data_IF_671092867510
#
_entry.id   IF_671092867510
#
_cell.length_a   1.000
_cell.length_b   1.000
_cell.length_c   1.000
_cell.angle_alpha   90.00
_cell.angle_beta   90.00
_cell.angle_gamma   90.00
#
_symmetry.space_group_name_H-M   'P 1'
#
loop_
_entity.id
_entity.type
_entity.pdbx_description
1 polymer ?
#
# COMPACT_ATOMS: atom_id res chain seq x y z
N UNK A 1 13.44 15.76 -16.13
CA UNK A 1 13.70 16.98 -15.46
C UNK A 1 14.07 16.82 -14.01
N UNK A 2 14.85 17.72 -13.56
CA UNK A 2 14.62 17.63 -12.17
C UNK A 2 13.49 18.21 -11.54
N UNK A 3 13.13 16.90 -10.17
CA UNK A 3 12.05 17.42 -9.74
C UNK A 3 11.95 18.88 -9.24
N UNK A 4 11.05 19.39 -9.36
CA UNK A 4 10.51 20.70 -9.08
C UNK A 4 10.86 21.33 -7.69
N UNK A 5 11.16 21.63 -6.92
CA UNK A 5 11.44 22.27 -5.75
C UNK A 5 10.07 22.96 -5.48
N UNK A 6 8.78 22.55 -4.66
CA UNK A 6 7.82 23.54 -4.93
C UNK A 6 7.48 24.30 -3.55
N UNK A 7 8.34 24.25 -2.86
CA UNK A 7 8.43 25.05 -1.23
C UNK A 7 9.40 26.25 -1.93
N UNK A 8 10.04 26.27 -2.68
CA UNK A 8 10.80 27.64 -3.35
C UNK A 8 10.44 28.22 -4.09
N UNK A 9 8.97 28.46 -4.94
CA UNK A 9 8.47 28.67 -5.65
C UNK A 9 7.73 29.17 -5.46
N UNK A 10 6.59 30.56 -6.23
CA UNK A 10 5.74 31.09 -5.18
C UNK A 10 4.54 30.66 -5.72
N UNK A 11 3.57 30.81 -4.32
CA UNK A 11 1.90 30.63 -4.88
C UNK A 11 1.16 30.35 -6.79
N UNK A 12 1.18 31.62 -7.22
CA UNK A 12 0.89 31.98 -8.43
C UNK A 12 1.71 31.08 -9.46
N UNK A 13 3.18 30.89 -9.25
CA UNK A 13 3.90 29.91 -10.41
C UNK A 13 3.56 28.76 -10.02
N UNK A 14 3.09 28.39 -8.64
CA UNK A 14 2.77 26.70 -8.75
C UNK A 14 1.32 25.98 -9.56
N UNK A 15 0.34 27.53 -9.01
CA UNK A 15 -0.75 27.63 -9.81
C UNK A 15 -0.78 27.26 -11.60
N UNK A 16 0.57 28.14 -11.86
CA UNK A 16 0.39 28.41 -13.57
C UNK A 16 1.55 26.42 -13.79
N UNK A 17 2.11 26.47 -13.35
CA UNK A 17 2.80 24.95 -13.55
C UNK A 17 1.83 23.72 -13.69
N UNK A 18 1.17 24.02 -12.49
CA UNK A 18 -0.10 22.74 -12.63
C UNK A 18 -1.13 23.03 -13.36
N UNK A 19 -1.23 24.39 -13.87
CA UNK A 19 -2.55 24.79 -14.84
C UNK A 19 -3.70 24.34 -14.24
N UNK A 20 -3.83 25.22 -12.68
CA UNK A 20 -4.71 24.90 -11.84
C UNK A 20 -5.70 26.34 -11.73
N UNK A 21 -5.96 26.70 -10.46
CA UNK A 21 -6.60 28.37 -10.55
C UNK A 21 -6.77 28.45 -8.71
N UNK A 22 -6.94 29.07 -7.99
CA UNK A 22 -7.33 29.30 -6.84
C UNK A 22 -8.68 28.91 -6.11
N UNK A 23 -9.19 28.69 -7.24
CA UNK A 23 -10.56 27.98 -7.12
C UNK A 23 -11.44 26.92 -7.69
N UNK A 24 -10.06 26.06 -7.80
CA UNK A 24 -9.66 24.42 -8.27
C UNK A 24 -9.74 24.25 -9.56
N UNK A 25 -9.78 22.58 -9.78
CA UNK A 25 -10.05 22.83 -11.07
C UNK A 25 -11.19 22.23 -11.42
N UNK A 26 -11.48 21.99 -13.28
CA UNK A 26 -12.92 21.59 -13.06
C UNK A 26 -12.80 20.19 -12.61
N UNK A 27 -14.06 19.68 -12.91
CA UNK A 27 -14.36 18.32 -12.74
C UNK A 27 -14.05 17.23 -14.08
N UNK A 28 -14.00 17.84 -14.93
CA UNK A 28 -13.60 17.29 -16.18
C UNK A 28 -11.95 17.11 -16.43
N UNK A 29 -11.38 18.39 -15.93
CA UNK A 29 -9.86 18.16 -15.70
C UNK A 29 -9.27 17.48 -14.70
N UNK A 30 -9.76 17.47 -13.66
CA UNK A 30 -9.47 16.62 -12.64
C UNK A 30 -9.63 15.32 -13.18
N UNK A 31 -10.91 14.61 -14.15
CA UNK A 31 -10.82 13.38 -14.44
C UNK A 31 -10.16 12.73 -15.30
N UNK A 32 -9.73 13.70 -15.69
CA UNK A 32 -8.04 13.58 -17.70
C UNK A 32 -7.18 13.24 -16.53
N UNK A 33 -6.59 14.40 -15.47
CA UNK A 33 -5.57 13.88 -14.70
C UNK A 33 -5.47 12.65 -13.50
N UNK A 34 -6.79 12.25 -13.62
CA UNK A 34 -7.01 10.95 -12.50
C UNK A 34 -6.47 9.64 -13.28
N UNK A 35 -7.14 9.91 -14.61
CA UNK A 35 -6.56 9.12 -15.71
C UNK A 35 -4.86 8.87 -15.88
N UNK A 36 -4.27 9.75 -15.90
CA UNK A 36 -2.89 10.34 -16.52
C UNK A 36 -2.03 9.71 -15.09
N UNK A 37 -1.97 10.61 -13.89
CA UNK A 37 -1.49 9.87 -13.03
C UNK A 37 -2.22 9.14 -11.95
N UNK A 38 -2.88 8.21 -11.85
CA UNK A 38 -3.67 7.59 -11.53
C UNK A 38 -4.42 7.60 -10.34
N UNK A 39 -4.70 6.96 -9.29
CA UNK A 39 -5.18 7.18 -7.60
C UNK A 39 -4.05 7.66 -7.00
N UNK A 40 -5.01 8.68 -5.97
CA UNK A 40 -3.89 9.29 -5.13
C UNK A 40 -3.46 8.06 -3.66
N UNK A 41 -2.99 7.14 -3.71
CA UNK A 41 -2.89 5.99 -3.25
C UNK A 41 -1.81 5.13 -2.78
N UNK A 42 -1.21 4.60 -2.40
CA UNK A 42 0.40 3.99 -2.18
C UNK A 42 -0.20 2.46 -2.96
N UNK A 43 0.30 2.13 -3.87
CA UNK A 43 -0.30 0.80 -4.29
C UNK A 43 0.22 -0.84 -3.88
N UNK A 44 -0.91 -0.99 -3.07
CA UNK A 44 -0.45 -2.42 -2.78
C UNK A 44 -0.02 -3.50 -3.09
N UNK A 45 1.31 -4.59 -2.45
CA UNK A 45 1.68 -5.69 -3.60
C UNK A 45 0.50 -6.09 -4.43
N UNK A 46 0.82 -6.43 -5.96
CA UNK A 46 -0.22 -7.19 -6.55
C UNK A 46 -0.96 -8.42 -5.83
N UNK A 47 -2.30 -7.99 -5.89
CA UNK A 47 -2.85 -9.46 -5.38
C UNK A 47 -2.13 -10.83 -6.06
N UNK A 48 -2.17 -11.35 -5.65
CA UNK A 48 -1.58 -12.61 -6.23
C UNK A 48 -3.30 -13.08 -7.08
N UNK A 49 -2.48 -13.68 -8.54
CA UNK A 49 -3.37 -13.58 -9.09
C UNK A 49 -3.93 -15.33 -8.60
N UNK A 50 -4.99 -15.70 -8.73
CA UNK A 50 -5.98 -16.83 -8.09
C UNK A 50 -5.33 -18.69 -8.68
N UNK A 51 -4.53 -18.27 -10.05
CA UNK A 51 -3.38 -19.30 -10.62
C UNK A 51 -2.30 -19.32 -9.45
N UNK A 52 -1.70 -18.03 -9.59
CA UNK A 52 -0.57 -17.82 -8.51
C UNK A 52 -0.74 -18.44 -7.30
N UNK A 53 -1.87 -18.01 -6.54
CA UNK A 53 -2.35 -18.50 -4.99
C UNK A 53 -2.08 -19.88 -5.07
N UNK A 54 -2.92 -20.60 -6.57
CA UNK A 54 -3.23 -22.06 -6.36
C UNK A 54 -1.71 -22.84 -6.89
N UNK A 55 -0.97 -22.09 -7.62
CA UNK A 55 0.17 -22.83 -7.84
C UNK A 55 1.46 -22.41 -6.69
N UNK A 56 1.05 -21.18 -6.08
CA UNK A 56 2.21 -21.32 -4.51
C UNK A 56 1.67 -22.35 -3.33
N UNK A 57 0.36 -23.13 -3.23
CA UNK A 57 -0.43 -24.27 -2.45
C UNK A 57 0.39 -25.43 -3.17
N UNK A 58 1.05 -25.44 -4.20
CA UNK A 58 1.51 -27.00 -4.82
C UNK A 58 3.29 -27.11 -4.63
N UNK A 59 3.77 -25.76 -4.29
CA UNK A 59 5.02 -25.23 -4.64
C UNK A 59 5.47 -25.83 -2.42
N UNK A 60 4.55 -25.65 -1.27
CA UNK A 60 4.03 -25.81 -0.19
C UNK A 60 5.34 -27.33 -0.14
N UNK A 61 6.29 -27.51 0.55
CA UNK A 61 7.24 -28.81 0.71
C UNK A 61 6.82 -30.18 0.95
N UNK A 62 5.15 -29.69 2.10
CA UNK A 62 4.05 -30.92 2.44
C UNK A 62 3.44 -31.51 1.25
N UNK A 63 2.87 -30.68 0.60
CA UNK A 63 1.99 -30.88 -0.54
C UNK A 63 2.79 -31.65 -1.99
N UNK A 64 3.97 -31.04 -2.05
CA UNK A 64 5.36 -31.59 -2.72
C UNK A 64 5.46 -33.25 -2.55
N UNK A 65 5.88 -33.51 -0.65
CA UNK A 65 5.94 -34.67 -0.40
C UNK A 65 4.91 -35.51 -0.68
N UNK A 66 3.31 -35.49 -0.45
CA UNK A 66 2.12 -35.91 -0.66
C UNK A 66 1.47 -36.09 -1.96
N UNK A 67 2.20 -35.70 -3.21
CA UNK A 67 2.22 -35.82 -3.96
C UNK A 67 3.37 -36.96 -5.01
N UNK A 68 4.66 -36.70 -4.29
CA UNK A 68 5.67 -37.82 -4.32
C UNK A 68 5.01 -39.00 -4.16
N UNK A 69 4.47 -39.30 -2.73
CA UNK A 69 3.75 -40.68 -2.31
C UNK A 69 2.50 -41.06 -2.84
N UNK A 70 1.86 -40.41 -3.34
CA UNK A 70 0.77 -40.29 -4.55
C UNK A 70 1.42 -40.99 -5.73
N UNK A 71 2.16 -40.55 -6.28
CA UNK A 71 3.06 -40.84 -7.86
C UNK A 71 3.69 -42.56 -7.06
N UNK A 72 4.32 -43.10 -6.09
CA UNK A 72 4.98 -43.90 -5.53
C UNK A 72 3.94 -45.01 -5.97
N UNK A 73 2.63 -44.56 -4.88
CA UNK A 73 1.64 -45.29 -4.97
C UNK A 73 0.40 -46.12 -6.33
N UNK A 74 0.85 -44.85 -6.96
CA UNK A 74 0.38 -45.31 -8.35
C UNK A 74 1.19 -45.96 -9.18
N UNK A 75 2.54 -46.24 -9.10
CA UNK A 75 2.95 -46.95 -9.57
C UNK A 75 3.26 -48.42 -9.04
N UNK A 76 2.82 -48.22 -7.84
CA UNK A 76 2.91 -49.66 -7.13
C UNK A 76 1.47 -50.72 -7.81
N UNK A 77 0.02 -49.52 -8.34
CA UNK A 77 -0.38 -50.60 -8.91
C UNK A 77 -2.35 -50.13 -7.82
N UNK A 78 -1.84 -49.19 -6.85
CA UNK A 78 -3.06 -48.54 -5.47
C UNK A 78 -3.61 -47.65 -6.46
N UNK A 79 -4.66 -47.90 -7.55
CA UNK A 79 -5.40 -46.64 -7.35
C UNK A 79 -6.14 -45.86 -6.84
N UNK A 80 -6.93 -46.83 -5.47
CA UNK A 80 -7.28 -46.41 -4.51
C UNK A 80 -6.84 -45.07 -3.65
N UNK A 81 -5.40 -45.64 -3.26
CA UNK A 81 -4.57 -44.70 -2.55
C UNK A 81 -4.19 -43.41 -2.85
N UNK A 82 -3.63 -43.94 -4.08
CA UNK A 82 -3.40 -42.79 -5.21
C UNK A 82 -4.47 -41.71 -5.50
N UNK A 83 -5.62 -41.99 -6.05
CA UNK A 83 -7.01 -41.40 -5.68
C UNK A 83 -7.52 -40.29 -4.50
N UNK A 84 -7.37 -40.69 -3.17
CA UNK A 84 -7.77 -40.82 -2.22
C UNK A 84 -6.33 -39.66 -2.16
N UNK A 85 -5.28 -39.78 -1.71
CA UNK A 85 -3.95 -38.61 -1.73
C UNK A 85 -4.52 -37.46 -2.60
N UNK A 86 -4.67 -37.68 -4.09
CA UNK A 86 -4.88 -36.16 -5.04
C UNK A 86 -6.33 -35.89 -4.68
N UNK A 87 -7.27 -36.23 -4.26
CA UNK A 87 -8.25 -35.56 -3.81
C UNK A 87 -7.95 -34.77 -2.18
N UNK A 88 -7.39 -35.61 -1.55
CA UNK A 88 -7.17 -34.53 -0.03
C UNK A 88 -5.72 -33.41 -0.36
N UNK A 89 -5.09 -33.69 -1.39
CA UNK A 89 -4.35 -32.42 -1.58
C UNK A 89 -5.54 -31.42 -2.61
N UNK A 90 -6.08 -31.50 -3.22
CA UNK A 90 -6.73 -30.89 -4.36
C UNK A 90 -7.98 -30.05 -3.30
N UNK A 91 -9.00 -30.65 -2.03
CA UNK A 91 -9.67 -29.93 -1.61
C UNK A 91 -8.98 -29.30 -0.85
N UNK A 92 -7.74 -29.56 -0.08
CA UNK A 92 -6.97 -28.71 0.52
C UNK A 92 -6.39 -27.50 -0.36
N UNK A 93 -6.15 -27.15 -1.54
CA UNK A 93 -5.40 -26.06 -2.42
C UNK A 93 -6.68 -25.30 -2.37
N UNK A 94 -7.60 -25.85 -2.76
CA UNK A 94 -8.90 -25.32 -3.21
C UNK A 94 -9.80 -24.64 -2.15
N UNK A 95 -9.93 -24.92 -0.84
CA UNK A 95 -9.76 -23.93 0.97
C UNK A 95 -8.99 -23.13 1.46
N UNK A 96 -7.81 -23.58 0.60
CA UNK A 96 -6.79 -22.77 1.15
C UNK A 96 -6.90 -21.10 0.05
N UNK A 97 -7.01 -21.74 -0.93
CA UNK A 97 -7.68 -20.42 -1.84
C UNK A 97 -8.35 -19.92 -1.84
N UNK A 98 -9.86 -20.21 -1.41
CA UNK A 98 -10.99 -19.84 -0.74
C UNK A 98 -10.62 -18.95 0.67
N UNK A 99 -9.90 -19.79 1.06
CA UNK A 99 -9.91 -19.14 2.70
C UNK A 99 -9.15 -17.48 2.51
N UNK A 100 -7.67 -17.90 1.56
CA UNK A 100 -7.14 -16.79 1.70
C UNK A 100 -7.68 -15.95 0.86
N UNK A 101 -8.33 -15.79 -0.37
CA UNK A 101 -9.20 -15.02 -1.02
C UNK A 101 -10.18 -14.39 -0.26
N UNK A 102 -11.37 -15.14 0.66
CA UNK A 102 -11.54 -14.28 1.61
C UNK A 102 -11.46 -13.35 2.51
N UNK A 103 -10.34 -13.51 3.46
CA UNK A 103 -9.36 -13.33 4.07
C UNK A 103 -9.05 -11.80 3.52
N UNK A 104 -8.39 -11.83 2.08
CA UNK A 104 -8.19 -10.80 1.26
C UNK A 104 -9.10 -9.68 1.40
N UNK A 105 -10.62 -9.79 0.56
CA UNK A 105 -11.45 -9.61 0.93
C UNK A 105 -11.86 -8.22 1.89
N UNK A 106 -12.15 -9.28 2.62
CA UNK A 106 -12.77 -8.54 4.40
C UNK A 106 -11.48 -7.22 4.44
N UNK A 107 -10.47 -7.73 4.44
CA UNK A 107 -9.42 -6.43 4.45
C UNK A 107 -9.17 -5.17 3.68
N UNK A 108 -10.39 -5.65 2.07
CA UNK A 108 -10.03 -4.99 1.20
C UNK A 108 -11.63 -3.80 1.87
N UNK A 109 -12.55 -4.56 2.08
CA UNK A 109 -13.64 -4.02 2.36
C UNK A 109 -13.71 -2.84 3.54
N UNK A 110 -12.67 -3.48 4.86
CA UNK A 110 -12.16 -2.64 5.40
C UNK A 110 -11.51 -1.46 5.16
N UNK A 111 -10.96 -1.51 4.55
CA UNK A 111 -10.32 0.04 3.57
C UNK A 111 -11.38 0.86 3.31
N UNK A 112 -12.11 0.02 2.37
CA UNK A 112 -12.68 1.29 1.99
C UNK A 112 -14.10 1.79 2.65
N UNK A 113 -14.22 1.21 3.80
CA UNK A 113 -14.87 2.06 4.22
C UNK A 113 -14.46 3.25 5.35
N UNK A 114 -12.62 2.83 5.78
CA UNK A 114 -11.83 4.04 6.50
C UNK A 114 -11.20 4.75 4.92
N UNK A 115 -11.96 4.99 4.14
CA UNK A 115 -11.17 5.64 3.20
C UNK A 115 -10.92 7.04 3.29
N UNK A 116 -10.22 7.79 3.42
CA UNK A 116 -10.16 9.07 3.97
C UNK A 116 -10.82 10.56 2.98
N UNK A 117 -11.36 11.58 3.23
CA UNK A 117 -12.23 12.16 2.72
C UNK A 117 -11.17 13.29 2.83
N UNK A 118 -11.90 13.96 1.72
CA UNK A 118 -10.80 15.75 1.46
C UNK A 118 -11.81 16.46 1.16
N UNK A 119 -12.02 17.61 1.75
CA UNK A 119 -13.17 18.89 1.16
C UNK A 119 -11.45 19.45 -0.18
N UNK A 120 -12.34 19.38 -1.48
CA UNK A 120 -11.63 20.16 -2.47
C UNK A 120 -12.56 21.58 -3.22
N UNK A 121 -12.10 22.28 -3.81
CA UNK A 121 -12.83 23.15 -4.74
C UNK A 121 -12.62 22.24 -6.14
N UNK A 122 -13.55 22.45 -6.75
CA UNK A 122 -13.72 21.94 -7.84
C UNK A 122 -15.17 23.08 -8.67
N UNK A 123 -15.11 22.95 -9.99
CA UNK A 123 -15.84 23.93 -10.63
C UNK A 123 -16.42 25.06 -9.89
N UNK A 124 -15.50 25.58 -8.79
CA UNK A 124 -15.58 26.77 -8.03
C UNK A 124 -16.22 26.31 -6.70
N UNK A 125 -16.90 25.02 -6.28
CA UNK A 125 -17.31 24.70 -5.05
C UNK A 125 -16.73 23.89 -4.26
N UNK A 126 -17.41 24.08 -3.20
CA UNK A 126 -16.40 23.14 -2.09
C UNK A 126 -17.44 21.76 -2.38
N UNK A 127 -16.38 20.67 -2.60
CA UNK A 127 -17.35 19.46 -2.66
C UNK A 127 -16.45 18.42 -1.90
N UNK A 128 -17.12 17.61 -1.23
CA UNK A 128 -16.42 16.36 -0.75
C UNK A 128 -15.94 15.33 -1.11
N UNK A 129 -15.13 14.44 -1.43
CA UNK A 129 -14.88 13.36 -1.98
C UNK A 129 -13.82 12.25 -1.41
N UNK A 130 -13.56 11.22 -1.83
CA UNK A 130 -12.31 10.41 -1.58
C UNK A 130 -11.04 10.99 -1.73
N UNK A 131 -10.12 10.62 -0.52
CA UNK A 131 -8.89 11.47 -1.06
C UNK A 131 -8.02 10.95 -2.42
N UNK A 132 -8.31 9.03 -2.37
CA UNK A 132 -8.01 8.46 -3.32
C UNK A 132 -7.91 8.88 -5.04
N UNK A 133 -9.09 9.86 -4.83
CA UNK A 133 -9.58 10.71 -6.79
C UNK A 133 -9.01 12.04 -6.87
N UNK A 134 -7.67 12.38 -5.62
CA UNK A 134 -7.19 13.86 -6.11
C UNK A 134 -6.16 13.68 -6.80
N UNK A 135 -5.78 14.45 -7.53
CA UNK A 135 -5.03 14.50 -8.29
C UNK A 135 -4.01 15.84 -8.16
N UNK A 136 -3.10 16.11 -8.61
CA UNK A 136 -1.82 17.03 -8.88
C UNK A 136 -3.00 18.23 -9.36
N UNK A 137 -2.85 19.81 -8.75
CA UNK A 137 -3.74 20.70 -8.90
C UNK A 137 -4.73 20.51 -8.53
N UNK A 138 -5.42 19.97 -7.88
CA UNK A 138 -6.72 20.05 -7.22
C UNK A 138 -6.35 20.88 -5.71
N UNK A 139 -7.40 21.91 -5.71
CA UNK A 139 -7.14 23.06 -4.00
C UNK A 139 -8.27 22.30 -3.04
N UNK A 140 -7.19 21.39 -1.63
CA UNK A 140 -7.79 20.95 -0.68
C UNK A 140 -7.78 22.54 0.03
N UNK A 141 -9.05 22.20 1.05
CA UNK A 141 -9.15 23.27 2.35
C UNK A 141 -9.01 22.20 3.53
N UNK A 142 -8.04 22.70 4.38
CA UNK A 142 -7.75 22.27 5.64
C UNK A 142 -8.39 22.70 6.78
N UNK A 143 -8.57 22.42 7.51
CA UNK A 143 -8.98 22.59 9.75
C UNK A 143 -7.86 22.12 10.06
N UNK A 144 -8.19 22.07 11.08
CA UNK A 144 -8.17 21.67 12.62
C UNK A 144 -8.86 19.98 12.53
N UNK A 145 -7.99 18.92 12.70
CA UNK A 145 -8.68 17.27 12.89
C UNK A 145 -8.80 17.01 11.26
N UNK A 146 -8.27 17.91 10.10
CA UNK A 146 -8.11 17.14 8.69
C UNK A 146 -6.63 16.46 9.01
N UNK A 147 -6.77 15.37 8.42
CA UNK A 147 -5.54 14.60 8.17
C UNK A 147 -5.39 14.85 6.40
N UNK A 148 -3.97 15.31 6.50
CA UNK A 148 -3.31 15.73 4.97
C UNK A 148 -3.82 14.43 3.83
N UNK A 149 -4.39 14.82 3.03
CA UNK A 149 -5.01 13.59 1.99
C UNK A 149 -3.29 13.52 1.12
N UNK A 150 -2.96 14.29 0.77
CA UNK A 150 -1.70 14.65 -0.42
C UNK A 150 -0.71 15.94 -0.41
N UNK A 151 0.31 15.20 -1.16
CA UNK A 151 1.38 16.70 -0.12
C UNK A 151 1.12 17.92 -1.38
N UNK A 152 1.00 18.90 -0.42
CA UNK A 152 0.23 20.18 -0.57
C UNK A 152 1.18 21.56 -0.96
N UNK A 153 1.51 22.64 -1.93
CA UNK A 153 1.76 23.60 -1.66
C UNK A 153 0.73 24.58 -0.87
N UNK A 154 0.94 25.30 0.20
CA UNK A 154 -0.17 26.19 0.89
C UNK A 154 -0.14 27.45 0.34
N UNK A 155 -1.35 27.85 -0.16
CA UNK A 155 -1.49 29.12 -0.65
C UNK A 155 -2.20 30.01 0.38
N UNK A 156 -2.73 29.61 1.23
CA UNK A 156 -3.08 30.62 2.10
C UNK A 156 -3.26 29.66 4.16
N UNK A 157 -3.32 30.51 4.88
CA UNK A 157 -3.05 30.00 5.79
C UNK A 157 -3.31 30.72 7.27
N UNK A 158 -4.10 30.37 8.07
CA UNK A 158 -4.64 31.28 8.86
C UNK A 158 -4.06 30.23 10.64
N UNK A 159 -2.99 30.68 11.29
CA UNK A 159 -2.77 29.94 12.40
C UNK A 159 -2.46 28.66 12.39
N UNK A 160 -2.39 28.07 11.06
CA UNK A 160 -2.24 26.70 10.95
C UNK A 160 -1.03 25.96 11.47
N UNK A 161 -1.27 24.93 12.35
CA UNK A 161 -0.03 24.14 12.74
C UNK A 161 -0.52 22.72 12.06
N UNK A 162 0.09 21.87 12.02
CA UNK A 162 0.57 20.38 11.60
C UNK A 162 1.50 19.33 12.61
N UNK A 163 1.33 18.40 12.96
CA UNK A 163 1.53 17.50 13.46
C UNK A 163 1.74 16.56 12.43
N UNK A 164 3.75 16.45 12.11
CA UNK A 164 4.43 15.86 10.88
C UNK A 164 5.06 14.40 11.48
N UNK A 165 4.72 14.16 12.77
CA UNK A 165 5.53 13.30 13.60
C UNK A 165 5.04 11.57 12.88
N UNK A 166 4.63 11.59 11.77
CA UNK A 166 4.58 10.14 10.97
C UNK A 166 5.66 10.45 9.75
N UNK A 167 6.10 11.40 9.45
CA UNK A 167 7.27 11.65 8.98
C UNK A 167 8.22 12.24 8.55
N UNK A 168 8.80 12.90 10.00
CA UNK A 168 9.57 13.25 10.95
C UNK A 168 10.24 12.82 12.07
N UNK A 169 9.23 12.25 12.82
CA UNK A 169 9.10 11.30 14.06
C UNK A 169 9.28 12.32 15.09
N UNK A 170 9.16 13.38 15.21
CA UNK A 170 9.21 14.12 16.12
C UNK A 170 7.23 14.77 16.39
N UNK A 171 6.76 15.13 17.52
CA UNK A 171 5.65 15.50 18.16
C UNK A 171 5.46 16.61 18.39
N UNK A 172 6.53 17.45 17.80
CA UNK A 172 5.92 19.00 17.84
C UNK A 172 5.36 19.65 16.88
N UNK A 173 4.19 20.00 17.22
CA UNK A 173 3.31 21.00 16.46
C UNK A 173 4.21 21.94 15.48
N UNK A 174 4.62 21.96 14.08
CA UNK A 174 4.86 23.07 12.91
C UNK A 174 4.19 23.96 12.96
N UNK A 175 4.39 25.04 12.92
CA UNK A 175 3.80 26.04 12.15
C UNK A 175 3.93 26.33 10.95
N UNK A 176 2.56 26.26 9.77
CA UNK A 176 3.18 26.41 8.52
C UNK A 176 2.79 28.16 8.26
N UNK A 177 2.78 28.34 6.99
CA UNK A 177 3.08 29.70 6.25
C UNK A 177 2.85 29.01 4.73
N UNK A 178 2.59 30.61 3.77
CA UNK A 178 2.14 30.07 2.45
C UNK A 178 3.34 30.96 1.82
N UNK A 179 4.01 31.57 2.16
CA UNK A 179 5.29 32.56 1.60
C UNK A 179 6.51 31.67 0.84
N UNK A 180 6.93 31.56 -0.21
CA UNK A 180 7.91 31.11 -0.41
C UNK A 180 9.16 31.14 0.31
N UNK A 181 9.76 29.85 0.24
CA UNK A 181 10.89 29.57 0.95
C UNK A 181 12.47 29.90 0.17
N UNK A 182 13.04 30.71 0.29
CA UNK A 182 14.71 31.02 -0.43
C UNK A 182 15.38 29.99 -0.95
N UNK A 183 15.30 29.00 0.06
CA UNK A 183 16.86 27.50 0.25
C UNK A 183 15.91 26.61 -0.17
N UNK A 184 16.87 25.97 -1.47
CA UNK A 184 16.15 25.17 -1.97
C UNK A 184 16.67 23.55 -1.90
N UNK A 185 17.26 23.82 -0.96
CA UNK A 185 17.99 22.20 -0.05
C UNK A 185 17.51 22.27 1.44
N UNK A 186 16.11 22.27 2.04
CA UNK A 186 15.23 22.61 3.06
C UNK A 186 15.10 20.89 3.70
N UNK A 187 15.32 20.61 4.63
CA UNK A 187 15.57 19.78 5.10
C UNK A 187 13.64 19.58 5.30
N UNK A 188 13.29 17.98 4.92
CA UNK A 188 11.53 18.28 5.31
C UNK A 188 10.98 18.63 6.18
N UNK A 189 11.35 18.93 7.15
CA UNK A 189 10.58 19.65 8.50
C UNK A 189 10.45 21.12 8.67
N UNK A 190 11.38 21.75 7.55
CA UNK A 190 11.91 23.01 7.36
C UNK A 190 10.82 23.64 6.31
N UNK A 191 10.37 22.87 5.57
CA UNK A 191 9.72 23.42 4.57
C UNK A 191 8.07 23.58 5.21
N UNK A 192 7.85 24.38 5.57
CA UNK A 192 6.66 25.57 6.60
C UNK A 192 5.60 25.53 5.82
N UNK A 193 5.84 25.61 4.47
CA UNK A 193 4.95 25.83 3.42
C UNK A 193 4.10 24.99 2.71
N UNK A 194 4.58 23.70 2.70
CA UNK A 194 4.38 22.51 2.36
C UNK A 194 3.30 21.40 3.54
N UNK A 195 2.68 21.37 3.19
CA UNK A 195 1.52 20.12 4.08
C UNK A 195 1.78 19.02 3.48
N UNK A 196 2.58 17.98 4.39
CA UNK A 196 2.61 16.92 3.96
C UNK A 196 1.51 15.77 4.07
N UNK A 197 1.32 14.64 3.19
CA UNK A 197 0.30 13.72 3.44
C UNK A 197 0.37 12.70 4.75
N UNK A 198 -0.42 12.15 5.16
CA UNK A 198 -0.57 11.62 7.12
C UNK A 198 -0.27 12.27 8.28
N UNK A 199 0.15 14.19 8.01
CA UNK A 199 0.10 15.15 8.73
C UNK A 199 -1.19 15.14 9.29
N UNK A 200 -1.09 15.54 10.60
CA UNK A 200 -2.32 15.89 11.50
C UNK A 200 -2.47 17.35 11.53
N UNK A 201 -3.58 18.29 10.70
CA UNK A 201 -3.73 19.57 11.21
C UNK A 201 -4.26 19.96 12.96
N UNK A 202 -3.39 20.11 13.53
CA UNK A 202 -4.14 20.40 15.27
C UNK A 202 -4.74 21.43 15.49
N UNK A 203 -4.54 22.73 14.39
CA UNK A 203 -4.87 23.90 14.90
C UNK A 203 -4.83 24.90 13.48
N UNK A 204 -5.86 25.56 13.32
CA UNK A 204 -5.92 26.30 12.54
C UNK A 204 -6.86 25.98 11.18
N UNK A 205 -6.52 26.75 9.89
CA UNK A 205 -7.02 26.57 8.95
C UNK A 205 -6.24 27.05 7.78
N UNK A 206 -6.13 26.43 6.85
CA UNK A 206 -5.54 26.52 5.39
C UNK A 206 -6.01 26.18 4.09
N UNK A 207 -5.48 26.29 3.08
CA UNK A 207 -5.52 25.95 1.82
C UNK A 207 -4.51 26.22 0.48
N UNK A 208 -3.98 24.40 0.27
CA UNK A 208 -3.35 24.17 -0.56
C UNK A 208 -3.78 23.14 -1.97
N UNK A 209 -2.61 23.86 -2.61
CA UNK A 209 -2.81 23.23 -4.13
C UNK A 209 -2.22 21.42 -3.78
N UNK A 210 -2.52 20.21 -4.01
CA UNK A 210 -1.83 19.17 -4.46
C UNK A 210 -0.76 19.25 -5.35
N UNK A 211 0.21 19.43 -4.85
CA UNK A 211 1.88 19.28 -5.71
C UNK A 211 2.29 17.50 -6.07
N UNK A 212 2.22 16.67 -5.29
CA UNK A 212 2.25 15.75 -5.27
C UNK A 212 1.44 14.64 -4.67
N UNK A 213 0.86 13.03 -5.31
CA UNK A 213 0.17 12.20 -5.01
C UNK A 213 0.70 10.67 -4.91
N UNK A 214 -0.10 9.58 -4.86
CA UNK A 214 0.77 8.43 -4.45
C UNK A 214 2.01 8.17 -4.13
N UNK A 215 2.29 7.68 -5.01
CA UNK A 215 4.21 7.22 -4.74
C UNK A 215 4.87 8.56 -4.84
N UNK A 216 4.48 9.77 -5.73
CA UNK A 216 5.12 10.76 -5.80
C UNK A 216 5.41 11.87 -4.35
N UNK A 217 4.57 11.66 -3.14
CA UNK A 217 4.47 11.94 -2.02
C UNK A 217 5.69 11.61 -1.07
N UNK A 218 5.91 12.37 -0.18
CA UNK A 218 7.26 11.76 0.96
C UNK A 218 7.24 10.86 1.10
N UNK A 219 6.04 10.41 1.72
CA UNK A 219 5.83 9.21 2.68
C UNK A 219 5.40 7.77 1.40
N UNK A 220 5.00 8.44 0.20
CA UNK A 220 4.70 7.59 -0.60
C UNK A 220 6.34 6.97 -1.43
N UNK A 221 6.91 8.03 -1.42
CA UNK A 221 8.76 7.55 -1.83
C UNK A 221 9.52 7.03 -0.30
N UNK A 222 9.11 6.87 0.99
CA UNK A 222 9.33 6.29 1.69
C UNK A 222 8.65 4.87 1.71
N UNK A 223 7.66 4.62 1.79
CA UNK A 223 6.78 3.15 1.48
C UNK A 223 7.39 2.85 0.41
N UNK A 224 7.77 3.32 -0.84
CA UNK A 224 8.26 2.54 -1.87
C UNK A 224 10.07 1.90 -1.60
N UNK A 225 11.07 2.50 -0.88
CA UNK A 225 12.26 2.69 -0.48
C UNK A 225 11.89 0.96 0.28
N UNK A 226 10.60 1.12 1.59
CA UNK A 226 10.69 -0.10 2.50
C UNK A 226 9.66 -0.97 1.62
N UNK A 227 9.01 -1.02 0.34
CA UNK A 227 8.60 -2.36 -0.39
C UNK A 227 9.38 -3.82 -0.69
N UNK A 228 11.31 -3.14 -0.28
CA UNK A 228 12.13 -4.16 -1.03
C UNK A 228 12.25 -5.67 0.11
N UNK A 229 11.37 -5.19 1.51
CA UNK A 229 11.89 -5.91 2.88
C UNK A 229 10.63 -7.08 2.95
N UNK A 230 9.47 -6.30 2.35
CA UNK A 230 7.93 -7.14 3.02
C UNK A 230 7.56 -8.51 2.20
N UNK A 231 8.57 -9.60 2.98
CA UNK A 231 7.86 -10.60 2.51
C UNK A 231 8.44 -11.90 3.89
N UNK A 232 8.82 -11.51 5.14
CA UNK A 232 9.24 -12.08 6.67
C UNK A 232 7.85 -12.96 6.80
N UNK A 233 8.01 -13.78 6.99
CA UNK A 233 6.89 -15.46 7.61
C UNK A 233 7.62 -14.95 9.08
N UNK A 234 6.19 -15.36 9.82
CA UNK A 234 6.21 -15.12 11.19
C UNK A 234 6.81 -16.26 11.59
N UNK A 235 7.48 -15.96 13.14
CA UNK A 235 8.62 -16.56 13.85
C UNK A 235 8.03 -18.03 14.00
N UNK A 236 6.42 -17.75 14.87
CA UNK A 236 5.42 -18.93 14.35
C UNK A 236 5.88 -19.84 12.89
N UNK A 237 5.43 -19.22 11.86
CA UNK A 237 5.35 -19.58 10.74
C UNK A 237 6.71 -20.75 10.36
N UNK A 238 7.47 -19.97 10.37
CA UNK A 238 8.63 -20.55 10.30
C UNK A 238 9.22 -21.43 11.46
N UNK A 239 8.93 -21.57 12.61
CA UNK A 239 8.84 -22.93 13.82
C UNK A 239 8.22 -23.75 12.90
N UNK A 240 6.89 -23.50 12.79
CA UNK A 240 5.99 -24.73 11.86
C UNK A 240 6.21 -25.45 10.44
N UNK A 241 6.65 -24.96 9.41
CA UNK A 241 7.57 -25.04 8.61
C UNK A 241 8.76 -25.85 8.70
N UNK A 242 9.70 -25.56 9.55
CA UNK A 242 10.72 -25.96 10.04
C UNK A 242 10.39 -27.73 10.87
N UNK A 243 9.34 -27.64 11.38
CA UNK A 243 8.86 -28.89 12.40
C UNK A 243 8.25 -29.24 11.24
N UNK A 244 7.27 -29.48 10.21
CA UNK A 244 6.86 -29.76 9.10
C UNK A 244 7.94 -30.85 8.87
N UNK A 245 9.04 -30.27 7.89
CA UNK A 245 10.12 -30.61 7.49
C UNK A 245 10.90 -31.73 8.42
N UNK A 246 11.39 -31.56 9.55
CA UNK A 246 11.79 -32.77 9.98
C UNK A 246 11.16 -33.50 10.20
N UNK A 247 9.47 -33.70 10.62
CA UNK A 247 8.84 -35.02 10.36
C UNK A 247 8.65 -35.32 9.46
N UNK A 248 8.88 -34.74 8.03
CA UNK A 248 8.64 -35.21 6.35
C UNK A 248 9.81 -35.94 6.55
N UNK A 249 10.98 -35.77 6.69
CA UNK A 249 12.31 -35.89 6.82
C UNK A 249 12.55 -37.53 7.83
N UNK A 250 11.96 -37.70 8.70
CA UNK A 250 12.11 -38.62 9.80
C UNK A 250 11.20 -39.76 8.97
N UNK A 251 9.95 -39.77 8.36
CA UNK A 251 8.94 -40.23 7.84
C UNK A 251 9.96 -41.05 6.89
N UNK A 252 10.68 -40.25 5.94
CA UNK A 252 11.10 -40.63 5.12
C UNK A 252 12.29 -41.60 5.12
N UNK A 253 12.79 -41.29 6.31
CA UNK A 253 14.56 -42.08 6.45
C UNK A 253 13.84 -43.28 7.11
N UNK A 254 12.72 -43.48 8.07
CA UNK A 254 12.07 -44.78 8.42
C UNK A 254 11.68 -45.63 6.59
N UNK A 255 10.57 -45.22 5.89
CA UNK A 255 10.21 -45.30 4.75
C UNK A 255 11.52 -46.50 3.95
N UNK A 256 12.74 -45.48 4.15
CA UNK A 256 13.79 -46.04 3.54
C UNK A 256 14.61 -47.68 4.42
N UNK A 257 14.96 -46.96 5.60
CA UNK A 257 15.16 -48.15 6.15
C UNK A 257 14.43 -49.81 6.66
N UNK A 258 12.70 -49.34 6.09
CA UNK A 258 12.04 -50.38 6.08
C UNK A 258 12.12 -51.16 4.83
N UNK A 259 12.34 -50.47 4.10
CA UNK A 259 12.62 -50.70 2.45
C UNK A 259 13.66 -51.68 1.93
N UNK A 260 14.87 -50.81 3.01
CA UNK A 260 16.21 -51.55 2.52
C UNK A 260 16.14 -52.70 3.47
N UNK A 261 15.98 -53.04 4.58
CA UNK A 261 15.70 -54.30 5.63
C UNK A 261 14.77 -55.30 5.29
N UNK A 262 14.02 -54.94 4.16
CA UNK A 262 12.95 -56.33 2.88
C UNK A 262 12.01 -56.17 3.75
N UNK A 263 11.44 -55.73 4.63
CA UNK A 263 10.35 -55.67 5.09
C UNK A 263 8.61 -55.50 4.29
#
# INVERSE_FOLDING_TARGET
MPPVVWHSIEADEVLQRLESSVTGLSTADAQQRLTEHGPNSIPEKRHRSLLVMLLGQFADFMIVVLLAAALISGFIGEPQDTIAILVIVLLNAIIGVVQEFRAERAVAALREMAAPEAQVLRDGQVVTLAAAVLVPGDVVLLEAGNVVPADLRLLEVEEMQADESALTGEFHPVDKQWACLSETDLPLGDRQNIAFKSSLITRGRGKGVVVATGLETEIGRIAELLRGEAGVKTPLQVRLTRFGRYLALAVLAICAVVFTAGL
#
